data_IF_268971295930
#
_entry.id   IF_268971295930
#
_cell.length_a   1.000
_cell.length_b   1.000
_cell.length_c   1.000
_cell.angle_alpha   90.00
_cell.angle_beta   90.00
_cell.angle_gamma   90.00
#
_symmetry.space_group_name_H-M   'P 1'
#
loop_
_entity.id
_entity.type
_entity.pdbx_description
1 polymer ?
#
# COMPACT_ATOMS: atom_id res chain seq x y z
N UNK A 1 -45.88 39.44 -27.31
CA UNK A 1 -44.57 39.53 -26.18
C UNK A 1 -44.36 37.79 -25.43
N UNK A 2 -43.09 37.85 -25.81
CA UNK A 2 -42.61 36.75 -24.81
C UNK A 2 -43.23 36.98 -23.25
N UNK A 3 -42.71 35.94 -22.47
CA UNK A 3 -42.79 36.39 -20.65
C UNK A 3 -41.20 36.51 -20.42
N UNK A 4 -40.99 36.91 -19.50
CA UNK A 4 -39.92 37.21 -18.85
C UNK A 4 -39.19 36.13 -18.15
N UNK A 5 -37.83 35.57 -17.89
CA UNK A 5 -37.15 34.47 -17.54
C UNK A 5 -36.57 34.92 -15.81
N UNK A 6 -37.22 34.37 -15.20
CA UNK A 6 -36.45 34.83 -13.33
C UNK A 6 -35.22 34.62 -13.71
N UNK A 7 -34.21 35.82 -13.15
CA UNK A 7 -33.20 35.40 -12.35
C UNK A 7 -32.96 34.56 -11.12
N UNK A 8 -32.06 33.68 -10.90
CA UNK A 8 -31.87 32.58 -10.23
C UNK A 8 -30.55 33.65 -9.43
N UNK A 9 -31.06 34.15 -8.00
CA UNK A 9 -29.73 34.72 -7.34
C UNK A 9 -28.72 33.82 -7.11
N UNK A 10 -27.51 33.74 -7.34
CA UNK A 10 -25.98 33.20 -6.65
C UNK A 10 -26.36 33.87 -5.34
N UNK A 11 -26.34 32.93 -4.59
CA UNK A 11 -26.13 33.31 -3.15
C UNK A 11 -24.61 32.85 -3.05
N UNK A 12 -23.51 33.75 -2.51
CA UNK A 12 -22.32 33.45 -2.37
C UNK A 12 -21.18 34.42 -2.82
N UNK A 13 -21.62 36.04 -2.57
CA UNK A 13 -20.37 37.34 -2.78
C UNK A 13 -19.93 37.39 -1.93
N UNK A 14 -18.71 37.61 -1.10
CA UNK A 14 -17.77 37.82 -0.43
C UNK A 14 -17.70 39.22 -0.96
N UNK A 15 -18.13 40.03 0.58
CA UNK A 15 -18.79 41.75 0.81
C UNK A 15 -17.55 42.28 -0.15
N UNK A 16 -16.05 42.07 -0.71
CA UNK A 16 -14.88 42.40 -1.76
C UNK A 16 -15.07 43.15 -2.92
N UNK A 17 -16.14 42.65 -3.15
CA UNK A 17 -16.25 42.69 -5.14
C UNK A 17 -17.18 43.58 -5.35
N UNK A 18 -18.32 44.35 -5.05
CA UNK A 18 -18.98 45.21 -4.77
C UNK A 18 -18.43 46.49 -5.43
N UNK A 19 -17.45 46.60 -6.41
CA UNK A 19 -17.38 48.16 -7.19
C UNK A 19 -16.30 47.99 -8.43
N UNK A 20 -17.78 48.81 -9.04
CA UNK A 20 -17.29 48.87 -10.82
C UNK A 20 -18.09 47.51 -10.97
N UNK A 21 -19.39 47.31 -11.78
CA UNK A 21 -20.08 46.66 -12.53
C UNK A 21 -19.04 45.32 -13.63
N UNK A 22 -18.12 45.19 -13.67
CA UNK A 22 -17.11 44.17 -14.32
C UNK A 22 -17.20 42.73 -13.82
N UNK A 23 -17.75 41.89 -14.15
CA UNK A 23 -17.65 40.43 -13.43
C UNK A 23 -16.60 40.16 -14.35
N UNK A 24 -15.16 40.15 -13.52
CA UNK A 24 -13.99 39.28 -14.43
C UNK A 24 -13.98 38.46 -14.10
N UNK A 25 -13.48 37.56 -15.47
CA UNK A 25 -13.87 36.20 -16.02
C UNK A 25 -12.85 35.75 -15.21
N UNK A 26 -13.33 34.53 -14.30
CA UNK A 26 -13.18 33.61 -13.41
C UNK A 26 -11.91 32.92 -14.26
N UNK A 27 -10.79 32.84 -13.83
CA UNK A 27 -9.41 32.32 -13.99
C UNK A 27 -9.75 31.03 -14.09
N UNK A 28 -9.06 30.05 -15.00
CA UNK A 28 -9.17 28.70 -14.17
C UNK A 28 -8.37 28.21 -12.71
N UNK A 29 -7.45 28.88 -12.44
CA UNK A 29 -7.35 28.36 -10.60
C UNK A 29 -8.79 28.56 -10.06
N UNK A 30 -9.45 29.51 -10.21
CA UNK A 30 -10.91 29.77 -9.36
C UNK A 30 -12.04 28.53 -9.47
N UNK A 31 -12.06 28.39 -11.18
CA UNK A 31 -12.62 26.74 -11.47
C UNK A 31 -12.11 25.99 -10.60
N UNK A 32 -11.19 25.88 -10.86
CA UNK A 32 -10.55 24.87 -10.13
C UNK A 32 -10.58 24.70 -8.74
N UNK A 33 -10.32 25.67 -7.43
CA UNK A 33 -11.25 25.76 -6.12
C UNK A 33 -12.75 25.91 -6.39
N UNK A 34 -13.36 26.03 -6.96
CA UNK A 34 -14.56 26.19 -7.03
C UNK A 34 -15.32 24.56 -7.13
N UNK A 35 -14.69 23.67 -7.78
CA UNK A 35 -14.21 22.22 -8.04
C UNK A 35 -14.19 21.50 -6.84
N UNK A 36 -12.99 21.73 -6.50
CA UNK A 36 -12.81 21.13 -5.31
C UNK A 36 -13.44 21.44 -3.93
N UNK A 37 -14.08 22.87 -3.85
CA UNK A 37 -14.55 22.99 -2.30
C UNK A 37 -16.19 22.32 -2.80
N UNK A 38 -16.60 22.39 -4.29
CA UNK A 38 -17.74 21.43 -4.31
C UNK A 38 -17.93 19.78 -3.88
N UNK A 39 -16.69 19.12 -4.21
CA UNK A 39 -16.18 18.07 -3.89
C UNK A 39 -16.14 17.63 -2.32
N UNK A 40 -15.56 18.95 -1.71
CA UNK A 40 -15.18 19.05 0.00
C UNK A 40 -16.45 19.11 0.64
N UNK A 41 -17.13 19.62 0.21
CA UNK A 41 -18.70 19.70 1.01
C UNK A 41 -19.32 18.34 0.83
N UNK A 42 -19.30 17.69 -0.57
CA UNK A 42 -20.56 16.39 -0.82
C UNK A 42 -19.43 15.70 0.39
N UNK A 43 -18.02 15.57 0.20
CA UNK A 43 -17.15 14.39 1.04
C UNK A 43 -17.84 14.59 2.84
N UNK A 44 -17.75 15.89 3.24
CA UNK A 44 -18.46 16.19 4.55
C UNK A 44 -19.86 15.66 4.97
N UNK A 45 -20.57 16.05 3.77
CA UNK A 45 -22.08 15.05 3.81
C UNK A 45 -22.14 13.84 3.88
N UNK A 46 -21.19 13.17 3.10
CA UNK A 46 -21.00 11.49 3.27
C UNK A 46 -20.58 11.14 4.53
N UNK A 47 -20.07 12.31 5.14
CA UNK A 47 -19.65 11.67 6.64
C UNK A 47 -20.38 11.85 7.55
N UNK A 48 -21.34 12.88 7.31
CA UNK A 48 -22.02 13.35 8.10
C UNK A 48 -23.21 12.18 7.91
N UNK A 49 -23.53 11.95 6.58
CA UNK A 49 -25.05 11.23 6.50
C UNK A 49 -24.59 9.94 6.28
N UNK A 50 -23.57 9.30 6.84
CA UNK A 50 -22.69 7.83 6.20
C UNK A 50 -23.93 6.71 6.14
N UNK A 51 -24.27 5.62 5.10
CA UNK A 51 -25.40 4.80 4.73
C UNK A 51 -25.60 4.50 5.79
N UNK A 52 -27.34 4.03 6.19
CA UNK A 52 -27.34 2.83 7.23
C UNK A 52 -27.35 1.57 7.29
N UNK A 53 -27.18 1.10 6.09
CA UNK A 53 -26.34 -0.18 5.88
C UNK A 53 -24.59 -0.47 6.26
N UNK A 54 -24.41 0.90 6.47
CA UNK A 54 -22.15 0.26 5.60
C UNK A 54 -22.27 -0.56 6.87
N UNK A 55 -22.48 -0.36 8.13
CA UNK A 55 -22.18 -1.87 9.14
C UNK A 55 -22.27 -2.88 9.15
N UNK A 56 -23.38 -2.58 8.38
CA UNK A 56 -24.14 -4.13 8.22
C UNK A 56 -23.30 -4.86 6.97
N UNK A 57 -22.89 -4.45 5.65
CA UNK A 57 -21.60 -4.34 4.58
C UNK A 57 -20.99 -5.06 5.27
N UNK A 58 -20.38 -3.79 6.08
CA UNK A 58 -18.74 -4.51 6.70
C UNK A 58 -18.64 -6.01 6.97
N UNK A 59 -19.51 -6.12 8.13
CA UNK A 59 -19.91 -7.36 8.51
C UNK A 59 -20.03 -8.53 7.66
N UNK A 60 -21.27 -8.36 6.76
CA UNK A 60 -21.72 -9.31 5.67
C UNK A 60 -20.05 -9.52 4.99
N UNK A 61 -19.42 -8.75 4.59
CA UNK A 61 -18.07 -8.87 3.69
C UNK A 61 -16.72 -9.17 4.59
N UNK A 62 -17.06 -9.28 5.92
CA UNK A 62 -16.16 -10.14 6.60
C UNK A 62 -16.61 -11.32 6.76
N UNK A 63 -17.26 -11.74 6.46
CA UNK A 63 -18.17 -13.16 6.85
C UNK A 63 -18.07 -13.89 5.20
N UNK A 64 -18.22 -13.35 3.95
CA UNK A 64 -17.61 -14.20 3.41
C UNK A 64 -16.81 -15.07 2.89
N UNK A 65 -16.95 -16.01 2.17
CA UNK A 65 -15.59 -16.95 1.83
C UNK A 65 -15.06 -17.09 0.83
N UNK A 66 -15.98 -16.43 -0.27
CA UNK A 66 -15.22 -15.97 -1.28
C UNK A 66 -14.81 -14.54 -1.76
N UNK A 67 -15.01 -13.75 -2.81
CA UNK A 67 -14.52 -12.62 -2.91
C UNK A 67 -15.18 -11.51 -3.27
N UNK A 68 -14.94 -10.20 -3.50
CA UNK A 68 -16.09 -9.07 -3.59
C UNK A 68 -15.61 -9.01 -4.95
N UNK A 69 -17.04 -9.06 -5.84
CA UNK A 69 -17.13 -8.69 -6.88
C UNK A 69 -17.50 -6.91 -6.96
N UNK A 70 -16.96 -5.92 -7.47
CA UNK A 70 -17.42 -4.85 -7.73
C UNK A 70 -17.31 -4.60 -9.64
N UNK A 71 -18.63 -3.27 -9.81
CA UNK A 71 -18.70 -3.30 -11.24
C UNK A 71 -19.69 -2.08 -11.18
N UNK A 72 -19.77 -1.60 -12.50
CA UNK A 72 -19.73 -0.28 -13.13
C UNK A 72 -19.83 0.03 -14.50
N UNK A 73 -20.27 0.98 -15.25
CA UNK A 73 -20.25 0.88 -16.39
C UNK A 73 -19.31 2.65 -16.42
N UNK A 74 -18.32 2.51 -17.28
CA UNK A 74 -18.09 4.32 -17.53
C UNK A 74 -17.31 4.65 -16.40
N UNK A 75 -17.49 6.06 -15.83
CA UNK A 75 -16.13 6.09 -14.70
C UNK A 75 -16.69 5.39 -13.51
N UNK A 76 -17.88 5.29 -13.16
CA UNK A 76 -18.17 4.15 -12.28
C UNK A 76 -17.26 3.08 -12.46
N UNK A 77 -17.45 2.57 -13.61
CA UNK A 77 -16.55 0.87 -13.67
C UNK A 77 -15.04 1.28 -13.23
N UNK A 78 -14.30 2.53 -13.95
CA UNK A 78 -13.05 2.63 -13.36
C UNK A 78 -12.95 3.00 -11.92
N UNK A 79 -13.85 3.68 -10.96
CA UNK A 79 -13.94 4.02 -9.83
C UNK A 79 -14.16 2.30 -8.71
N UNK A 80 -14.69 1.24 -10.07
CA UNK A 80 -15.29 0.02 -9.20
C UNK A 80 -13.77 -0.91 -9.06
N UNK A 81 -13.43 -0.68 -10.01
CA UNK A 81 -11.67 -1.09 -10.53
C UNK A 81 -10.56 -0.82 -9.46
N UNK A 82 -10.65 0.51 -9.29
CA UNK A 82 -9.97 0.74 -8.19
C UNK A 82 -10.28 0.68 -6.78
N UNK A 83 -11.48 0.56 -6.51
CA UNK A 83 -11.97 -0.59 -4.97
C UNK A 83 -11.91 -1.80 -4.86
N UNK A 84 -11.74 -2.02 -5.87
CA UNK A 84 -11.45 -3.74 -6.23
C UNK A 84 -10.19 -4.02 -5.66
N UNK A 85 -9.13 -3.33 -6.53
CA UNK A 85 -7.96 -2.95 -6.39
C UNK A 85 -7.50 -2.70 -4.70
N UNK A 86 -8.08 -1.56 -4.23
CA UNK A 86 -8.27 -1.44 -2.78
C UNK A 86 -8.13 -2.39 -1.50
N UNK A 87 -9.60 -3.19 -2.25
CA UNK A 87 -10.22 -4.60 -1.23
C UNK A 87 -8.49 -5.18 -0.89
N UNK A 88 -8.16 -5.56 -2.36
CA UNK A 88 -7.47 -6.70 -2.61
C UNK A 88 -5.91 -6.28 -1.85
N UNK A 89 -5.86 -5.10 -2.02
CA UNK A 89 -4.28 -5.10 -1.47
C UNK A 89 -4.29 -5.06 0.09
N UNK A 90 -5.64 -5.00 0.71
CA UNK A 90 -5.99 -4.15 1.82
C UNK A 90 -6.32 -6.06 2.24
N UNK A 91 -6.01 -7.18 2.10
CA UNK A 91 -6.34 -8.38 2.65
C UNK A 91 -7.80 -8.28 2.41
N UNK A 92 -8.87 -8.15 1.69
CA UNK A 92 -10.29 -8.59 1.36
C UNK A 92 -9.95 -9.22 -0.36
N UNK A 93 -10.20 -10.19 -0.93
CA UNK A 93 -10.03 -10.49 -1.74
C UNK A 93 -10.93 -9.70 -2.69
N UNK A 94 -10.62 -9.30 -4.02
CA UNK A 94 -11.68 -8.72 -4.29
C UNK A 94 -11.63 -8.59 -6.29
N UNK A 95 -12.20 -8.48 -7.00
CA UNK A 95 -12.06 -8.56 -8.43
C UNK A 95 -13.06 -7.26 -9.23
N UNK A 96 -12.79 -6.94 -10.33
CA UNK A 96 -13.60 -5.98 -10.72
C UNK A 96 -14.06 -7.12 -12.19
N UNK A 97 -15.68 -6.98 -12.18
CA UNK A 97 -15.96 -7.94 -13.91
C UNK A 97 -16.66 -6.74 -14.09
N UNK A 98 -16.46 -6.51 -15.62
CA UNK A 98 -16.99 -5.47 -16.44
C UNK A 98 -18.60 -5.95 -16.94
N UNK A 99 -19.49 -5.21 -16.75
CA UNK A 99 -20.68 -5.68 -16.38
C UNK A 99 -21.44 -5.76 -18.04
N UNK A 100 -20.22 -5.28 -19.31
CA UNK A 100 -21.09 -5.12 -20.41
C UNK A 100 -20.22 -6.56 -21.04
N UNK A 101 -19.30 -7.04 -20.48
CA UNK A 101 -18.46 -8.60 -20.63
C UNK A 101 -19.11 -9.59 -19.84
N UNK A 102 -19.62 -9.04 -18.49
CA UNK A 102 -20.77 -9.99 -18.51
C UNK A 102 -21.49 -11.18 -18.45
N UNK A 103 -23.13 -10.55 -19.48
CA UNK A 103 -23.16 -11.04 -20.57
C UNK A 103 -22.82 -11.94 -21.47
N UNK A 104 -21.40 -11.95 -21.63
CA UNK A 104 -21.04 -12.64 -22.88
C UNK A 104 -19.83 -13.65 -21.74
N UNK A 105 -20.38 -14.02 -20.95
CA UNK A 105 -19.54 -15.33 -20.25
C UNK A 105 -19.00 -14.93 -18.64
N UNK A 106 -18.78 -13.35 -18.35
CA UNK A 106 -17.75 -13.23 -17.70
C UNK A 106 -18.70 -13.27 -15.75
N UNK A 107 -19.94 -13.16 -16.29
CA UNK A 107 -20.57 -14.27 -15.11
C UNK A 107 -20.83 -15.02 -14.47
N UNK A 108 -19.36 -15.92 -14.99
CA UNK A 108 -18.77 -17.60 -14.78
C UNK A 108 -17.69 -17.14 -13.71
N UNK A 109 -17.26 -15.48 -13.44
CA UNK A 109 -16.31 -15.18 -12.53
C UNK A 109 -16.45 -15.44 -11.49
N UNK A 110 -18.21 -15.27 -11.08
CA UNK A 110 -19.37 -14.45 -9.52
C UNK A 110 -20.04 -16.16 -8.92
N UNK A 111 -19.58 -16.13 -8.21
CA UNK A 111 -19.74 -17.70 -7.30
C UNK A 111 -20.67 -17.70 -6.26
N UNK A 112 -21.00 -18.43 -5.89
CA UNK A 112 -22.29 -18.72 -4.95
C UNK A 112 -21.51 -17.73 -3.19
N UNK A 113 -20.36 -18.28 -3.31
CA UNK A 113 -19.42 -17.64 -2.26
C UNK A 113 -18.83 -16.41 -2.11
N UNK A 114 -19.18 -15.50 -3.06
CA UNK A 114 -18.99 -14.40 -3.77
C UNK A 114 -20.25 -13.27 -2.95
N UNK A 115 -19.63 -11.83 -2.62
CA UNK A 115 -20.59 -11.28 -2.27
C UNK A 115 -20.73 -10.15 -3.57
N UNK A 116 -21.18 -9.52 -4.30
CA UNK A 116 -21.32 -8.28 -5.25
C UNK A 116 -21.66 -7.27 -5.65
N UNK A 117 -20.80 -5.85 -5.32
CA UNK A 117 -21.20 -4.39 -5.25
C UNK A 117 -21.09 -3.81 -6.73
N UNK A 118 -22.39 -3.50 -6.78
CA UNK A 118 -22.81 -2.87 -7.88
C UNK A 118 -22.92 -1.27 -7.92
N UNK A 119 -22.24 -0.66 -8.74
CA UNK A 119 -22.33 0.89 -8.78
C UNK A 119 -22.66 1.30 -9.58
N UNK A 120 -23.99 2.43 -9.50
CA UNK A 120 -24.61 3.17 -10.32
C UNK A 120 -25.13 4.50 -9.96
N UNK A 121 -24.66 5.78 -10.90
CA UNK A 121 -25.34 7.04 -9.63
C UNK A 121 -26.93 7.06 -10.24
N UNK A 122 -27.29 6.68 -11.34
CA UNK A 122 -28.58 6.57 -11.58
C UNK A 122 -29.24 5.20 -11.10
N UNK A 123 -29.04 4.32 -11.34
CA UNK A 123 -29.34 3.24 -10.80
C UNK A 123 -30.38 2.93 -11.63
N UNK A 124 -30.02 3.09 -12.90
CA UNK A 124 -30.93 2.29 -14.27
C UNK A 124 -29.98 2.12 -15.03
N UNK A 125 -28.82 1.37 -14.87
CA UNK A 125 -27.77 1.06 -16.14
C UNK A 125 -28.27 0.14 -16.31
N UNK A 126 -28.13 -0.33 -17.73
CA UNK A 126 -28.68 -1.41 -18.59
C UNK A 126 -27.90 -2.69 -18.30
N UNK A 127 -26.45 -2.60 -18.83
CA UNK A 127 -25.50 -3.28 -18.82
C UNK A 127 -25.26 -4.13 -17.40
N UNK A 128 -25.90 -3.41 -15.83
CA UNK A 128 -25.81 -4.17 -14.86
C UNK A 128 -27.28 -5.40 -14.44
N UNK A 129 -28.16 -5.19 -15.63
CA UNK A 129 -29.19 -6.20 -15.48
C UNK A 129 -29.12 -7.52 -15.53
N UNK A 130 -28.02 -8.16 -16.20
CA UNK A 130 -27.60 -9.63 -16.14
C UNK A 130 -27.36 -9.71 -15.11
N UNK A 131 -26.21 -8.83 -14.50
CA UNK A 131 -25.83 -9.19 -12.72
C UNK A 131 -26.56 -8.95 -12.04
N UNK A 132 -27.42 -8.12 -11.77
CA UNK A 132 -28.83 -8.01 -10.59
C UNK A 132 -29.46 -9.42 -10.73
N UNK A 133 -30.38 -9.80 -12.13
CA UNK A 133 -30.56 -11.05 -12.63
C UNK A 133 -29.98 -12.31 -12.12
N UNK A 134 -28.76 -12.41 -12.21
CA UNK A 134 -27.73 -13.05 -12.32
C UNK A 134 -28.01 -13.60 -10.30
N UNK A 135 -27.73 -12.20 -9.65
CA UNK A 135 -27.41 -12.36 -8.10
C UNK A 135 -28.86 -12.89 -7.60
N UNK A 136 -29.69 -12.51 -7.93
CA UNK A 136 -31.19 -12.31 -7.61
C UNK A 136 -31.25 -14.94 -8.00
N UNK A 137 -31.25 -15.02 -9.10
CA UNK A 137 -31.36 -16.33 -9.44
C UNK A 137 -29.90 -16.88 -8.49
N UNK A 138 -29.18 -16.62 -7.92
CA UNK A 138 -28.07 -17.47 -7.43
C UNK A 138 -28.09 -17.56 -6.09
N UNK A 139 -28.97 -16.21 -5.49
CA UNK A 139 -29.28 -15.85 -4.14
C UNK A 139 -27.67 -15.30 -3.40
N UNK A 140 -26.75 -14.39 -4.55
CA UNK A 140 -25.55 -13.81 -4.14
C UNK A 140 -25.91 -12.85 -3.56
N UNK A 141 -25.58 -12.09 -2.42
CA UNK A 141 -25.43 -10.98 -1.82
C UNK A 141 -24.97 -9.81 -2.50
N UNK A 142 -25.43 -9.24 -2.60
CA UNK A 142 -26.06 -7.94 -3.67
C UNK A 142 -25.83 -6.50 -2.98
N UNK A 143 -25.10 -5.48 -3.07
CA UNK A 143 -25.00 -4.17 -2.26
C UNK A 143 -25.23 -3.36 -3.13
N UNK A 144 -26.19 -2.24 -3.10
CA UNK A 144 -25.86 -1.00 -4.44
C UNK A 144 -25.08 0.22 -4.02
N UNK A 145 -24.42 0.37 -4.57
CA UNK A 145 -23.84 2.08 -4.62
C UNK A 145 -24.79 3.29 -5.53
N UNK A 146 -25.89 3.90 -5.15
CA UNK A 146 -26.16 4.83 -6.16
C UNK A 146 -26.63 6.00 -5.29
N UNK A 147 -27.14 6.96 -5.99
CA UNK A 147 -27.91 8.23 -5.29
C UNK A 147 -29.16 8.39 -5.55
N UNK A 148 -29.64 7.04 -5.99
CA UNK A 148 -31.56 7.40 -5.92
C UNK A 148 -31.71 6.05 -5.44
N UNK A 149 -32.46 6.29 -3.87
CA UNK A 149 -32.97 4.76 -3.41
C UNK A 149 -34.15 4.36 -3.99
N UNK A 150 -35.14 5.04 -4.87
CA UNK A 150 -35.81 4.48 -5.47
C UNK A 150 -35.44 3.57 -6.66
N UNK A 151 -34.14 3.72 -7.29
CA UNK A 151 -34.32 3.19 -8.10
C UNK A 151 -34.10 1.44 -8.29
N UNK A 152 -34.39 1.14 -9.89
CA UNK A 152 -34.25 -0.29 -9.84
C UNK A 152 -33.46 -1.20 -9.32
N UNK A 153 -31.67 -0.40 -9.30
CA UNK A 153 -30.29 -0.99 -8.69
C UNK A 153 -31.02 -1.43 -7.34
N UNK A 154 -31.36 -0.08 -6.29
CA UNK A 154 -31.36 -0.18 -5.06
C UNK A 154 -32.41 -0.97 -4.35
N UNK A 155 -33.82 -1.12 -5.36
CA UNK A 155 -34.78 -1.92 -4.57
C UNK A 155 -34.19 -3.90 -4.78
N UNK A 156 -33.59 -3.75 -5.82
CA UNK A 156 -32.83 -5.20 -6.29
C UNK A 156 -31.69 -5.54 -5.28
N UNK A 157 -31.32 -4.86 -4.46
CA UNK A 157 -30.20 -4.97 -3.46
C UNK A 157 -30.57 -5.70 -2.00
N UNK A 158 -29.54 -6.41 -1.20
CA UNK A 158 -29.94 -6.75 -0.22
C UNK A 158 -29.22 -5.26 1.05
N UNK A 159 -28.65 -4.75 0.24
CA UNK A 159 -28.14 -3.41 1.00
C UNK A 159 -28.34 -2.49 0.34
N UNK A 160 -28.22 -1.30 0.53
CA UNK A 160 -27.77 0.26 0.30
C UNK A 160 -26.85 1.07 0.71
N UNK A 161 -25.89 0.96 -0.04
CA UNK A 161 -24.67 1.98 -0.39
C UNK A 161 -25.24 3.78 -0.44
N UNK A 162 -26.40 4.22 0.33
CA UNK A 162 -26.63 5.44 -0.78
C UNK A 162 -25.71 6.45 -0.69
N UNK A 163 -25.72 7.27 -1.62
CA UNK A 163 -24.87 8.52 -1.64
C UNK A 163 -25.76 9.49 -1.85
N UNK A 164 -25.14 10.87 -0.72
CA UNK A 164 -25.96 11.45 -0.46
C UNK A 164 -25.83 12.59 -2.21
N UNK A 165 -26.93 13.41 -1.55
CA UNK A 165 -27.45 14.31 -2.82
C UNK A 165 -26.79 15.86 -2.84
N UNK A 166 -25.78 15.33 -3.80
CA UNK A 166 -24.47 16.26 -4.00
C UNK A 166 -24.74 16.65 -5.58
N UNK A 167 -24.23 17.73 -6.02
CA UNK A 167 -24.16 18.66 -7.40
C UNK A 167 -22.83 17.80 -7.90
N UNK A 168 -22.82 18.08 -9.26
CA UNK A 168 -21.64 17.45 -9.89
C UNK A 168 -20.95 19.26 -9.63
N UNK A 169 -19.53 19.13 -9.74
CA UNK A 169 -18.66 20.34 -10.18
C UNK A 169 -18.27 21.08 -11.67
N UNK A 170 -19.13 19.95 -12.29
CA UNK A 170 -19.35 20.11 -13.73
C UNK A 170 -20.03 21.24 -13.72
N UNK A 171 -19.52 22.41 -14.79
CA UNK A 171 -20.56 23.72 -15.22
C UNK A 171 -21.97 22.83 -15.95
N UNK A 172 -21.95 22.43 -16.31
CA UNK A 172 -22.72 21.43 -16.82
C UNK A 172 -23.76 20.60 -16.20
N UNK A 173 -23.09 20.18 -15.28
CA UNK A 173 -23.92 19.28 -14.24
C UNK A 173 -23.74 17.82 -14.76
N UNK A 174 -23.13 17.21 -16.36
CA UNK A 174 -23.36 15.93 -16.64
C UNK A 174 -21.91 15.06 -16.80
N UNK A 175 -20.66 16.09 -16.52
CA UNK A 175 -19.87 14.95 -16.24
C UNK A 175 -19.84 14.30 -14.73
N UNK A 176 -19.74 13.13 -14.59
CA UNK A 176 -19.09 13.01 -13.13
C UNK A 176 -17.87 13.09 -12.95
N UNK A 177 -17.75 13.86 -11.49
CA UNK A 177 -16.83 14.44 -10.54
C UNK A 177 -17.09 14.81 -9.54
N UNK A 178 -18.05 14.90 -8.65
CA UNK A 178 -18.40 15.00 -7.42
C UNK A 178 -19.16 13.39 -6.94
N UNK A 179 -19.55 12.53 -8.28
CA UNK A 179 -20.43 11.30 -7.67
C UNK A 179 -19.11 10.53 -7.90
N UNK A 180 -18.02 10.36 -8.56
CA UNK A 180 -16.88 9.96 -9.03
C UNK A 180 -16.31 9.75 -7.39
N UNK A 181 -16.08 11.21 -7.06
CA UNK A 181 -15.02 11.20 -5.47
C UNK A 181 -15.82 10.44 -4.02
N UNK A 182 -17.21 10.66 -4.08
CA UNK A 182 -17.89 10.28 -3.07
C UNK A 182 -17.66 8.40 -3.22
N UNK A 183 -17.75 8.16 -4.25
CA UNK A 183 -17.70 6.79 -4.75
C UNK A 183 -16.51 6.07 -4.40
N UNK A 184 -15.33 7.05 -4.60
CA UNK A 184 -13.87 6.52 -4.79
C UNK A 184 -13.85 6.36 -2.96
N UNK A 185 -13.95 7.54 -2.22
CA UNK A 185 -14.12 7.74 -0.68
C UNK A 185 -14.85 6.75 0.38
N UNK A 186 -16.42 6.46 -0.10
CA UNK A 186 -16.90 5.42 0.33
C UNK A 186 -16.31 4.10 0.20
N UNK A 187 -15.47 3.58 -0.93
CA UNK A 187 -15.00 2.50 -0.78
C UNK A 187 -13.49 2.18 -0.79
N UNK A 188 -12.88 3.36 -0.13
CA UNK A 188 -11.38 3.64 0.49
C UNK A 188 -12.30 3.66 1.87
N UNK A 189 -13.20 4.00 2.50
CA UNK A 189 -13.88 3.75 3.87
C UNK A 189 -13.98 2.44 3.94
N UNK A 190 -14.85 1.79 3.40
CA UNK A 190 -15.31 0.37 3.43
C UNK A 190 -14.17 -0.26 3.18
N UNK A 191 -12.72 -0.81 3.08
CA UNK A 191 -11.54 -0.95 3.06
C UNK A 191 -11.45 -0.98 4.42
N UNK A 192 -10.70 0.33 4.43
CA UNK A 192 -9.84 0.96 5.82
C UNK A 192 -11.04 -0.32 7.49
N UNK A 193 -12.54 0.24 6.84
CA UNK A 193 -13.38 -0.81 8.17
C UNK A 193 -13.07 -1.90 7.87
N UNK A 194 -13.03 -2.75 7.34
CA UNK A 194 -12.35 -4.22 6.58
C UNK A 194 -11.32 -4.36 7.26
N UNK A 195 -9.84 -3.59 6.93
CA UNK A 195 -8.94 -3.91 7.30
C UNK A 195 -8.53 -3.90 8.82
N UNK A 196 -8.94 -3.24 10.02
CA UNK A 196 -8.87 -2.11 10.78
C UNK A 196 -9.87 -3.64 11.37
N UNK A 197 -10.84 -4.15 11.12
CA UNK A 197 -11.48 -5.05 11.96
C UNK A 197 -11.25 -6.66 11.67
N UNK A 198 -10.41 -6.98 10.57
CA UNK A 198 -9.32 -7.99 10.67
C UNK A 198 -8.15 -7.96 11.30
N UNK A 199 -7.77 -6.93 11.28
CA UNK A 199 -6.34 -6.74 12.11
C UNK A 199 -5.28 -6.53 11.22
N UNK A 200 -5.66 -6.36 9.98
CA UNK A 200 -4.40 -5.87 9.26
C UNK A 200 -3.78 -5.32 9.15
N UNK A 201 -2.25 -5.33 9.62
CA UNK A 201 -0.90 -4.54 9.52
C UNK A 201 -0.01 -4.40 8.87
N UNK A 202 0.77 -3.96 9.00
CA UNK A 202 2.08 -3.48 8.48
C UNK A 202 2.34 -4.73 7.91
N UNK A 203 2.42 -5.75 8.61
CA UNK A 203 3.25 -7.14 8.38
C UNK A 203 2.45 -8.08 7.10
N UNK A 204 1.12 -7.96 7.68
CA UNK A 204 -0.01 -8.53 6.37
C UNK A 204 0.17 -7.52 4.93
N UNK A 205 0.28 -5.96 5.03
CA UNK A 205 0.53 -5.19 3.99
C UNK A 205 1.68 -5.72 2.99
N UNK A 206 2.64 -6.08 4.23
CA UNK A 206 4.19 -6.39 3.20
C UNK A 206 4.20 -7.68 2.05
N UNK A 207 3.27 -8.63 2.82
CA UNK A 207 3.02 -9.92 2.14
C UNK A 207 2.20 -9.27 0.69
N UNK A 208 1.13 -8.44 0.50
CA UNK A 208 0.64 -8.01 -0.38
C UNK A 208 1.35 -7.27 -1.41
N UNK A 209 2.71 -6.63 -1.11
CA UNK A 209 3.34 -5.56 -1.95
C UNK A 209 4.92 -5.75 -1.49
N UNK A 210 5.46 -7.15 -2.21
CA UNK A 210 6.35 -7.37 -2.18
C UNK A 210 7.84 -6.84 -3.07
N UNK A 211 6.93 -5.90 -3.87
CA UNK A 211 7.66 -4.91 -4.47
C UNK A 211 7.87 -3.48 -4.47
N UNK A 212 7.02 -3.22 -2.92
CA UNK A 212 6.81 -1.98 -2.79
C UNK A 212 7.53 -1.49 -1.82
N UNK A 213 8.52 0.19 -1.75
CA UNK A 213 9.41 0.42 -0.42
C UNK A 213 9.20 -0.12 0.97
N UNK A 214 8.12 -0.39 1.17
CA UNK A 214 7.10 -1.12 2.42
C UNK A 214 7.90 -2.48 2.68
N UNK A 215 7.65 -3.23 1.33
CA UNK A 215 8.00 -4.56 1.23
C UNK A 215 9.64 -4.50 1.99
N UNK A 216 10.14 -3.98 1.53
CA UNK A 216 11.72 -3.93 1.16
C UNK A 216 11.84 -3.03 2.67
N UNK A 217 11.35 -2.02 3.46
CA UNK A 217 11.30 -1.97 4.85
C UNK A 217 11.18 -2.96 6.05
N UNK A 218 10.44 -3.94 5.33
CA UNK A 218 9.87 -5.13 6.34
C UNK A 218 10.67 -6.22 6.46
N UNK A 219 11.76 -6.61 5.52
CA UNK A 219 12.96 -7.49 5.64
C UNK A 219 13.88 -7.50 6.60
N UNK A 220 14.02 -8.93 6.98
CA UNK A 220 14.90 -9.20 8.20
C UNK A 220 16.23 -9.31 7.22
N UNK A 221 17.38 -9.06 8.17
CA UNK A 221 18.73 -9.53 8.05
C UNK A 221 19.38 -10.32 7.69
N UNK A 222 18.44 -11.82 8.06
CA UNK A 222 18.02 -13.00 7.54
C UNK A 222 17.66 -13.81 6.19
N UNK A 223 17.31 -12.37 5.95
CA UNK A 223 17.05 -12.98 4.44
C UNK A 223 17.59 -12.69 3.34
N UNK A 224 18.70 -12.07 3.61
CA UNK A 224 19.47 -11.01 2.52
C UNK A 224 21.30 -11.22 3.17
N UNK A 225 21.83 -11.75 4.43
CA UNK A 225 22.79 -11.84 4.61
C UNK A 225 23.67 -13.21 4.38
N UNK A 226 24.92 -13.21 3.85
CA UNK A 226 26.01 -13.70 3.43
C UNK A 226 25.85 -15.15 4.38
N UNK A 227 26.03 -15.97 4.30
CA UNK A 227 25.87 -17.18 4.97
C UNK A 227 27.01 -18.52 4.76
N UNK A 228 27.59 -19.42 6.03
CA UNK A 228 28.15 -20.62 5.36
C UNK A 228 29.54 -20.37 4.94
N UNK A 229 29.71 -20.98 3.79
CA UNK A 229 30.98 -20.60 3.11
C UNK A 229 31.39 -19.16 2.21
N UNK A 230 30.49 -18.35 2.29
CA UNK A 230 30.73 -17.44 1.75
C UNK A 230 31.42 -16.30 2.84
N UNK A 231 31.14 -16.63 4.45
CA UNK A 231 32.00 -16.31 5.33
C UNK A 231 33.69 -15.56 5.40
N UNK A 232 33.83 -14.82 5.85
CA UNK A 232 35.52 -14.44 6.07
C UNK A 232 35.89 -14.58 6.91
N UNK A 233 35.87 -16.09 7.65
CA UNK A 233 36.53 -16.87 8.94
C UNK A 233 38.04 -17.27 8.66
N UNK A 234 38.40 -16.81 10.22
CA UNK A 234 40.21 -17.34 10.53
C UNK A 234 39.72 -17.19 12.02
N UNK A 235 40.98 -18.00 12.43
CA UNK A 235 41.23 -18.68 13.88
C UNK A 235 42.09 -17.43 14.24
N UNK A 236 42.31 -17.13 15.49
CA UNK A 236 43.04 -16.37 16.39
C UNK A 236 44.55 -16.62 16.07
N UNK A 237 44.65 -18.08 15.92
CA UNK A 237 46.30 -18.46 15.38
C UNK A 237 46.43 -18.28 13.91
N UNK A 238 45.45 -18.06 12.61
CA UNK A 238 45.66 -18.45 11.43
C UNK A 238 46.78 -16.75 10.88
N UNK A 239 47.81 -17.63 10.08
CA UNK A 239 48.82 -16.50 10.21
C UNK A 239 48.31 -15.70 9.43
N UNK A 240 48.50 -14.29 9.29
CA UNK A 240 48.61 -13.35 8.43
C UNK A 240 47.99 -13.22 6.81
N UNK A 241 49.50 -14.22 6.31
CA UNK A 241 49.28 -14.43 5.22
C UNK A 241 47.94 -15.10 4.46
N UNK A 242 47.18 -16.12 5.37
CA UNK A 242 46.66 -17.05 5.40
C UNK A 242 44.99 -15.77 5.31
N UNK A 243 44.87 -15.07 6.39
CA UNK A 243 43.85 -14.07 6.63
C UNK A 243 43.48 -13.33 5.54
N UNK A 244 44.97 -12.83 4.93
CA UNK A 244 44.96 -11.88 3.79
C UNK A 244 44.25 -12.38 2.47
N UNK A 245 44.40 -13.79 2.07
CA UNK A 245 44.06 -14.75 1.02
C UNK A 245 42.72 -14.73 1.37
N UNK A 246 42.15 -14.68 2.93
CA UNK A 246 40.61 -15.32 2.88
C UNK A 246 39.80 -13.64 2.83
N UNK A 247 40.43 -12.38 3.29
CA UNK A 247 39.71 -11.35 3.13
C UNK A 247 39.35 -11.06 1.61
N UNK A 248 40.94 -11.60 0.72
CA UNK A 248 40.35 -11.29 -0.43
C UNK A 248 39.73 -12.19 -1.83
N UNK A 249 39.74 -13.08 -1.34
CA UNK A 249 38.42 -14.25 -1.89
C UNK A 249 37.03 -13.82 -1.68
N UNK A 250 36.90 -13.81 -0.41
CA UNK A 250 35.35 -13.35 0.14
C UNK A 250 34.97 -11.55 -0.56
N UNK A 251 35.72 -10.56 -0.09
CA UNK A 251 35.65 -9.48 -0.95
C UNK A 251 34.98 -8.67 -0.32
N UNK A 252 34.68 -8.50 0.74
CA UNK A 252 33.82 -7.91 1.98
C UNK A 252 34.90 -7.06 2.99
N UNK A 253 36.22 -6.60 2.60
CA UNK A 253 37.40 -6.00 3.27
C UNK A 253 37.25 -6.60 4.92
N UNK A 254 36.96 -7.42 4.74
CA UNK A 254 37.08 -8.22 6.80
C UNK A 254 37.17 -9.49 6.44
N UNK A 255 37.60 -9.68 7.98
CA UNK A 255 37.77 -11.07 8.44
C UNK A 255 37.25 -11.48 9.70
N UNK A 256 36.24 -12.42 9.95
CA UNK A 256 35.69 -12.75 11.18
C UNK A 256 36.67 -13.49 12.05
N UNK A 257 37.54 -13.18 13.02
CA UNK A 257 38.28 -14.08 14.06
C UNK A 257 37.30 -14.50 15.17
N UNK A 258 37.25 -16.21 14.89
CA UNK A 258 36.00 -17.19 15.09
C UNK A 258 36.74 -18.22 16.05
N UNK A 259 36.35 -18.05 17.49
CA UNK A 259 37.30 -19.64 18.09
C UNK A 259 35.85 -20.40 18.62
N UNK A 260 36.03 -21.69 18.79
CA UNK A 260 34.88 -22.53 19.06
C UNK A 260 33.93 -22.45 18.25
N UNK A 261 33.38 -21.41 17.33
CA UNK A 261 32.09 -20.93 16.51
C UNK A 261 31.74 -19.83 17.21
N UNK A 262 32.31 -19.14 18.16
CA UNK A 262 32.23 -17.83 18.61
C UNK A 262 32.68 -16.95 18.32
N UNK A 263 32.46 -15.49 18.14
CA UNK A 263 33.09 -14.58 17.40
C UNK A 263 33.79 -14.01 18.26
N UNK A 264 35.16 -13.94 18.27
CA UNK A 264 35.87 -13.16 19.73
C UNK A 264 36.74 -11.88 18.31
N UNK A 265 36.76 -11.48 17.48
CA UNK A 265 37.26 -10.19 16.92
C UNK A 265 36.74 -10.00 15.56
N UNK A 266 37.16 -9.09 14.77
CA UNK A 266 36.83 -8.73 13.39
C UNK A 266 38.85 -7.86 12.91
N UNK A 267 38.89 -8.14 11.84
CA UNK A 267 40.49 -7.36 10.76
C UNK A 267 39.27 -6.94 9.95
N UNK A 268 40.09 -5.62 9.73
CA UNK A 268 39.44 -4.35 8.20
C UNK A 268 41.04 -4.40 7.74
N UNK A 269 40.37 -3.99 6.82
CA UNK A 269 41.72 -2.70 5.84
C UNK A 269 42.11 -1.60 6.48
N UNK A 270 41.26 -1.08 7.43
CA UNK A 270 41.90 0.15 8.67
C UNK A 270 42.88 -0.79 9.86
N UNK A 271 42.74 -2.04 9.98
CA UNK A 271 43.22 -2.58 10.70
C UNK A 271 44.29 -3.53 10.21
N UNK A 272 44.84 -3.84 9.01
CA UNK A 272 45.59 -4.08 8.17
C UNK A 272 46.86 -2.64 7.93
N UNK A 273 46.08 -1.76 7.49
CA UNK A 273 46.82 -0.27 7.30
C UNK A 273 47.50 -0.11 8.50
N UNK A 274 47.41 -0.02 10.08
CA UNK A 274 47.65 0.42 11.27
C UNK A 274 48.77 -0.40 11.49
N UNK A 275 48.95 -1.91 11.28
CA UNK A 275 49.50 -2.88 11.61
C UNK A 275 50.69 -3.63 10.70
N UNK A 276 51.04 -2.51 9.15
CA UNK A 276 51.54 -3.12 7.91
C UNK A 276 53.15 -3.38 8.19
N UNK A 277 53.42 -2.94 9.32
CA UNK A 277 54.80 -2.94 9.58
C UNK A 277 55.17 -4.47 10.19
N UNK A 278 55.32 -5.35 9.94
CA UNK A 278 55.14 -6.77 10.51
C UNK A 278 54.43 -7.48 10.71
N UNK A 279 53.14 -7.36 9.82
CA UNK A 279 51.87 -8.20 9.68
C UNK A 279 52.15 -9.49 9.09
N UNK A 280 52.98 -9.76 7.98
CA UNK A 280 53.18 -11.01 7.85
C UNK A 280 53.56 -12.29 8.96
N UNK A 281 54.42 -11.61 9.94
CA UNK A 281 54.79 -12.16 11.40
C UNK A 281 53.61 -12.72 11.62
N UNK A 282 52.73 -11.95 12.28
CA UNK A 282 51.92 -12.17 13.41
C UNK A 282 50.99 -12.69 12.81
N UNK A 283 49.81 -13.34 13.43
CA UNK A 283 48.68 -13.97 13.64
C UNK A 283 47.49 -13.27 13.58
N UNK A 284 46.13 -13.86 13.49
CA UNK A 284 44.81 -12.91 12.89
C UNK A 284 44.32 -12.32 14.50
N UNK A 285 44.36 -12.99 15.85
CA UNK A 285 44.29 -12.24 17.20
C UNK A 285 45.42 -11.40 17.47
N UNK A 286 46.44 -11.37 16.87
CA UNK A 286 47.24 -10.35 16.99
C UNK A 286 47.05 -8.71 16.00
N UNK A 287 46.34 -8.94 15.82
CA UNK A 287 45.81 -7.50 14.56
C UNK A 287 44.45 -7.51 14.76
N UNK A 288 43.47 -8.49 14.95
CA UNK A 288 42.25 -8.12 14.91
C UNK A 288 41.99 -7.29 16.24
N UNK A 289 40.46 -6.75 15.61
CA UNK A 289 39.75 -5.59 17.06
C UNK A 289 38.71 -6.27 17.89
N UNK A 290 38.69 -6.67 18.72
CA UNK A 290 37.94 -7.15 19.99
C UNK A 290 36.57 -6.23 19.88
N UNK A 291 35.21 -7.45 19.96
CA UNK A 291 34.18 -6.65 20.27
C UNK A 291 33.92 -6.01 19.19
N UNK A 292 33.22 -6.80 17.54
CA UNK A 292 33.21 -5.79 16.33
C UNK A 292 31.53 -5.64 16.37
N UNK A 293 31.38 -4.63 15.95
CA UNK A 293 29.84 -4.68 15.93
C UNK A 293 28.86 -5.70 15.18
N UNK A 294 27.74 -6.00 15.85
CA UNK A 294 26.90 -7.21 15.56
C UNK A 294 25.57 -6.69 15.31
N UNK A 295 24.83 -7.65 14.85
CA UNK A 295 23.56 -7.39 14.68
C UNK A 295 22.78 -9.44 14.92
N UNK A 296 21.62 -9.34 14.83
CA UNK A 296 20.68 -10.59 15.25
C UNK A 296 20.35 -10.62 13.86
N UNK A 297 19.74 -12.36 13.16
CA UNK A 297 19.52 -12.42 12.21
C UNK A 297 18.23 -11.74 11.93
N UNK A 298 16.89 -11.58 13.04
CA UNK A 298 15.95 -11.66 13.32
C UNK A 298 15.58 -9.98 13.46
N UNK A 299 16.72 -8.77 13.13
CA UNK A 299 16.84 -7.31 12.63
C UNK A 299 15.96 -6.95 11.77
N UNK A 300 15.10 -5.60 11.41
CA UNK A 300 14.92 -5.35 10.60
C UNK A 300 15.96 -4.32 9.71
N UNK A 301 15.82 -5.15 8.32
CA UNK A 301 17.01 -4.32 7.51
C UNK A 301 17.34 -2.80 7.12
N UNK A 302 16.36 -2.52 7.64
CA UNK A 302 16.35 -0.87 7.65
C UNK A 302 16.76 0.01 8.80
N UNK A 303 16.77 -0.88 9.94
CA UNK A 303 17.26 -0.60 11.31
C UNK A 303 18.85 -1.25 10.88
N UNK A 304 19.38 -2.11 10.62
CA UNK A 304 20.54 -2.42 10.19
C UNK A 304 21.69 -1.20 9.41
N UNK A 305 20.55 -1.24 8.23
CA UNK A 305 21.19 -0.23 7.49
C UNK A 305 21.47 1.18 8.24
N UNK A 306 20.39 1.50 8.95
CA UNK A 306 20.49 2.83 10.09
C UNK A 306 21.76 2.61 11.11
N UNK A 307 22.05 1.69 11.49
CA UNK A 307 23.04 1.23 12.23
C UNK A 307 24.47 1.59 11.19
N UNK A 308 24.68 1.32 10.26
CA UNK A 308 25.61 0.95 9.60
C UNK A 308 25.93 2.18 9.22
N UNK A 309 25.07 3.47 8.64
CA UNK A 309 24.96 4.41 8.31
C UNK A 309 25.49 5.61 9.53
N UNK A 310 25.11 4.97 10.72
CA UNK A 310 25.61 5.84 12.13
C UNK A 310 27.06 5.43 12.45
N UNK A 311 27.25 4.30 12.37
CA UNK A 311 28.72 3.69 12.47
C UNK A 311 29.84 3.99 11.61
N UNK A 312 29.53 4.54 10.44
CA UNK A 312 30.08 4.77 9.52
C UNK A 312 31.32 3.48 8.99
N UNK A 313 29.82 2.33 8.74
CA UNK A 313 31.03 0.36 8.61
C UNK A 313 30.18 0.43 7.39
N UNK A 314 30.50 -0.63 6.72
CA UNK A 314 30.24 -0.77 5.60
C UNK A 314 29.28 -2.63 5.90
N UNK A 315 29.70 -3.17 6.88
CA UNK A 315 30.06 -4.54 7.03
C UNK A 315 28.96 -4.53 8.66
N UNK A 316 28.48 -5.52 8.99
CA UNK A 316 28.03 -6.00 10.17
C UNK A 316 28.22 -7.55 10.10
N UNK A 317 28.46 -7.93 11.39
CA UNK A 317 28.82 -9.63 11.67
C UNK A 317 27.26 -9.74 12.03
N UNK A 318 26.48 -10.71 11.91
CA UNK A 318 25.49 -11.35 12.62
C UNK A 318 25.55 -12.69 13.30
N UNK A 319 25.33 -12.90 14.33
CA UNK A 319 25.33 -13.68 15.74
C UNK A 319 23.93 -13.62 15.95
N UNK A 320 23.69 -15.15 16.32
CA UNK A 320 22.77 -15.77 16.85
C UNK A 320 22.73 -15.96 18.80
N UNK A 321 21.52 -16.20 19.52
CA UNK A 321 21.52 -15.83 20.79
C UNK A 321 22.51 -16.20 21.75
N UNK A 322 23.21 -17.63 20.92
CA UNK A 322 24.63 -18.16 21.76
C UNK A 322 26.14 -17.29 21.78
N UNK A 323 25.72 -16.34 20.37
CA UNK A 323 26.85 -15.66 20.44
C UNK A 323 27.71 -15.89 18.97
N UNK A 324 27.42 -17.18 18.51
CA UNK A 324 27.78 -17.65 17.42
C UNK A 324 27.75 -17.06 16.00
N UNK A 325 28.56 -17.13 15.62
CA UNK A 325 28.95 -16.24 13.47
C UNK A 325 27.88 -17.36 12.89
N UNK A 326 26.70 -16.57 12.22
CA UNK A 326 25.82 -16.88 12.03
C UNK A 326 25.76 -16.14 10.59
N UNK A 327 26.58 -14.84 10.42
CA UNK A 327 26.17 -14.74 8.87
C UNK A 327 26.71 -13.40 8.86
N UNK A 328 27.06 -12.42 7.97
CA UNK A 328 27.28 -11.27 7.49
C UNK A 328 26.61 -10.36 6.64
N UNK A 329 26.31 -9.18 6.99
CA UNK A 329 25.79 -8.36 6.35
C UNK A 329 26.56 -7.22 5.33
N UNK A 330 26.52 -7.07 4.32
CA UNK A 330 26.84 -5.58 3.42
C UNK A 330 26.28 -4.71 3.51
N UNK A 331 26.79 -3.30 3.22
CA UNK A 331 25.53 -2.46 2.99
C UNK A 331 25.05 -2.39 1.69
N UNK A 332 26.27 -3.11 0.87
CA UNK A 332 25.29 -3.04 -0.69
C UNK A 332 24.14 -3.97 -1.13
N UNK A 333 24.68 -4.91 -0.16
CA UNK A 333 23.11 -5.77 0.21
C UNK A 333 21.66 -5.39 0.41
N UNK A 334 22.00 -4.47 1.77
CA UNK A 334 20.61 -3.73 1.78
C UNK A 334 20.36 -3.19 1.10
N UNK A 335 21.27 -2.03 0.25
CA UNK A 335 20.90 -1.23 -0.93
C UNK A 335 20.34 -1.83 -2.21
N UNK A 336 20.75 -3.11 -2.49
CA UNK A 336 20.01 -3.74 -3.76
C UNK A 336 18.66 -4.76 -2.92
N UNK A 337 18.64 -4.61 -1.88
CA UNK A 337 17.32 -5.16 -1.47
C UNK A 337 16.48 -4.10 -1.55
N UNK A 338 16.72 -2.57 -2.11
CA UNK A 338 15.39 -1.96 -1.77
C UNK A 338 15.35 -1.24 -0.69
N UNK A 339 15.84 -0.90 0.14
CA UNK A 339 15.98 -0.11 1.16
C UNK A 339 16.29 1.06 1.50
N UNK A 340 16.52 1.73 0.66
CA UNK A 340 17.56 2.89 -0.09
C UNK A 340 16.31 4.26 -0.50
#
# INVERSE_FOLDING_TARGET
>A
MPPEVGQARICGLTRAQVTTGKIMPETPSDIARAVLATETEALTRLADELPADFDAVVDLLLHIRGRVIVSGMGKSGHVAAKIAATLASTGTPAQFVHPGEASHGDLGMITSADAVILISNSGETRELADMIGYCARFSIPMIAVTKRAGSTLASAAQHLLLLPDAPEACAIGMAPTTSTTLCMALGDALAVALMSNRGFGKESYAHFHPGGSLGAALLRVSAVMHKGDELPVVRPETPMSEALVTMSQKGFGVAAVVEGGSLSGIITDGDLRRNMEGLLERRAGDVATPGPLTTRPEMLLTEALGILNEKKRTVLLVVDEAGQLVGLLHIHDALRAGVA
#
